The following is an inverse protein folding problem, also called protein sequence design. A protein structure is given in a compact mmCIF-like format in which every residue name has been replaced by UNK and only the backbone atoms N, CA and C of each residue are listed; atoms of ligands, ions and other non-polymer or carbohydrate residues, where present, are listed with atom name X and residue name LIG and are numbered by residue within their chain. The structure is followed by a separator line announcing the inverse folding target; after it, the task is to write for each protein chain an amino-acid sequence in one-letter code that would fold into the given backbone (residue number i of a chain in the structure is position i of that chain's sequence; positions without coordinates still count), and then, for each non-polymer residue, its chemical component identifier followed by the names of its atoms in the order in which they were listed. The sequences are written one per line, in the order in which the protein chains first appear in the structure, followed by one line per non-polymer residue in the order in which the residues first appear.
data_IF_293977260387
#
_entry.id   IF_293977260387
#
_cell.length_a   1.000
_cell.length_b   1.000
_cell.length_c   1.000
_cell.angle_alpha   90.00
_cell.angle_beta   90.00
_cell.angle_gamma   90.00
#
_symmetry.space_group_name_H-M   'P 1'
#
loop_
_entity.id
_entity.type
_entity.pdbx_description
1 polymer ?
#
# COMPACT_ATOMS: atom_id res chain seq x y z
N UNK A 1 -8.84 12.19 9.07
CA UNK A 1 -8.81 10.73 9.38
C UNK A 1 -8.96 10.05 10.89
N UNK A 2 -7.25 10.08 10.65
CA UNK A 2 -6.75 9.57 12.02
C UNK A 2 -6.92 10.49 13.31
N UNK A 3 -7.09 11.40 13.29
CA UNK A 3 -7.64 12.71 14.38
C UNK A 3 -9.09 12.04 14.34
N UNK A 4 -9.86 11.89 13.65
CA UNK A 4 -11.23 11.81 13.63
C UNK A 4 -11.42 9.91 14.85
N UNK A 5 -10.46 9.27 14.19
CA UNK A 5 -10.94 8.28 14.71
C UNK A 5 -10.02 8.35 16.46
N UNK A 6 -9.38 9.54 16.77
CA UNK A 6 -8.75 9.41 18.24
C UNK A 6 -9.78 9.82 18.76
N UNK A 7 -10.13 11.58 18.15
CA UNK A 7 -11.57 12.22 18.80
C UNK A 7 -12.82 11.21 19.80
N UNK A 8 -13.32 10.46 18.10
CA UNK A 8 -14.20 9.46 18.77
C UNK A 8 -13.99 8.22 19.17
N UNK A 9 -12.82 8.13 19.57
CA UNK A 9 -12.03 6.76 20.46
C UNK A 9 -12.54 5.44 19.73
N UNK A 10 -12.27 5.50 18.58
CA UNK A 10 -12.45 4.39 17.91
C UNK A 10 -10.92 3.87 17.01
N UNK A 11 -10.06 4.28 17.85
CA UNK A 11 -8.55 4.07 17.20
C UNK A 11 -8.25 2.97 17.53
N UNK A 12 -8.36 2.17 19.19
CA UNK A 12 -8.20 1.05 19.15
C UNK A 12 -8.75 -0.17 18.34
N UNK A 13 -9.94 -0.41 18.27
CA UNK A 13 -10.60 -0.78 17.26
C UNK A 13 -10.96 -0.98 15.96
N UNK A 14 -9.90 0.26 15.27
CA UNK A 14 -9.84 0.39 13.56
C UNK A 14 -8.12 -0.44 13.43
N UNK A 15 -8.56 -0.87 12.22
CA UNK A 15 -7.63 -1.08 11.37
C UNK A 15 -7.54 -0.31 9.79
N UNK A 16 -6.49 1.00 10.30
CA UNK A 16 -5.77 1.60 8.86
C UNK A 16 -5.11 1.55 7.79
N UNK A 17 -5.37 1.62 6.76
CA UNK A 17 -4.47 1.11 5.90
C UNK A 17 -4.49 2.11 4.78
N UNK A 18 -3.30 2.55 4.46
CA UNK A 18 -3.30 3.97 3.24
C UNK A 18 -2.12 2.85 2.20
N UNK A 19 -2.74 3.37 1.03
CA UNK A 19 -2.17 3.23 -0.17
C UNK A 19 -1.91 3.87 -1.45
N UNK A 20 -1.81 3.47 -2.43
CA UNK A 20 -2.42 3.60 -4.27
C UNK A 20 -3.01 2.48 -5.19
N UNK A 21 -3.53 2.86 -6.07
CA UNK A 21 -4.35 2.04 -6.92
C UNK A 21 -2.82 1.88 -8.12
N UNK A 22 -2.70 2.75 -8.15
CA UNK A 22 -1.14 2.27 -9.11
C UNK A 22 -0.01 3.54 -8.93
N UNK A 23 1.76 2.93 -9.48
CA UNK A 23 2.31 4.13 -9.41
C UNK A 23 2.23 5.36 -9.93
N UNK A 24 3.15 6.66 -9.70
CA UNK A 24 3.10 7.73 -10.29
C UNK A 24 2.43 7.80 -11.91
N UNK A 25 2.08 8.69 -12.59
CA UNK A 25 2.54 8.86 -14.05
C UNK A 25 3.29 9.79 -14.51
N UNK A 26 4.02 10.37 -13.49
CA UNK A 26 5.01 11.45 -13.92
C UNK A 26 6.36 10.65 -14.42
N UNK A 27 6.89 11.34 -15.55
CA UNK A 27 7.93 11.00 -16.01
C UNK A 27 8.83 11.98 -15.85
N UNK A 28 10.25 11.38 -16.05
CA UNK A 28 11.19 12.11 -15.49
C UNK A 28 11.50 12.62 -16.71
N UNK A 29 12.26 14.15 -16.20
CA UNK A 29 13.07 14.86 -17.00
C UNK A 29 13.92 15.96 -17.01
N UNK A 30 15.25 16.20 -17.77
CA UNK A 30 16.60 16.65 -17.31
C UNK A 30 16.02 18.78 -17.35
N UNK A 31 14.42 18.86 -17.57
CA UNK A 31 14.19 20.36 -17.49
C UNK A 31 14.41 20.92 -16.23
N UNK A 32 14.72 22.18 -16.09
CA UNK A 32 14.96 22.79 -14.80
C UNK A 32 13.52 23.01 -14.51
N UNK A 33 12.18 22.82 -15.48
CA UNK A 33 10.86 22.90 -14.96
C UNK A 33 10.34 21.64 -14.55
N UNK A 34 10.01 21.54 -13.30
CA UNK A 34 9.10 20.31 -12.96
C UNK A 34 7.90 20.60 -12.26
N UNK A 35 7.61 19.70 -11.62
CA UNK A 35 6.17 19.92 -11.13
C UNK A 35 6.53 20.44 -9.38
N UNK A 36 7.58 21.28 -8.84
CA UNK A 36 8.37 21.34 -7.93
C UNK A 36 7.84 23.05 -8.39
N UNK A 37 8.31 23.26 -9.31
CA UNK A 37 8.29 24.92 -9.38
C UNK A 37 6.87 25.40 -10.20
N UNK A 38 6.40 24.25 -11.06
CA UNK A 38 5.01 24.59 -12.10
C UNK A 38 4.39 23.67 -11.80
N UNK A 39 3.68 23.30 -10.51
CA UNK A 39 2.22 22.96 -10.24
C UNK A 39 1.41 22.88 -11.16
N UNK A 40 0.80 21.63 -11.42
CA UNK A 40 0.63 20.83 -12.68
C UNK A 40 0.88 20.56 -14.03
N UNK A 41 2.35 20.57 -13.89
CA UNK A 41 3.20 19.84 -14.83
C UNK A 41 3.32 18.35 -14.03
N UNK A 42 2.79 17.27 -15.47
CA UNK A 42 3.10 15.82 -14.84
C UNK A 42 4.56 15.73 -14.54
N UNK A 43 5.78 15.94 -14.36
CA UNK A 43 6.59 15.43 -14.75
C UNK A 43 7.53 15.74 -13.35
N UNK A 44 8.82 15.59 -13.16
CA UNK A 44 9.81 15.35 -12.53
C UNK A 44 10.97 15.35 -12.62
N UNK A 45 12.28 16.39 -12.20
CA UNK A 45 13.41 16.11 -12.12
C UNK A 45 14.41 15.44 -11.01
N UNK A 46 14.88 15.17 -11.29
CA UNK A 46 15.99 13.76 -9.99
C UNK A 46 16.45 14.26 -9.16
N UNK A 47 16.79 16.03 -9.19
CA UNK A 47 17.30 16.80 -8.35
C UNK A 47 16.41 17.33 -7.13
N UNK A 48 14.98 16.90 -7.50
CA UNK A 48 13.85 17.55 -6.70
C UNK A 48 13.28 16.66 -5.93
N UNK A 49 12.51 15.63 -6.85
CA UNK A 49 11.84 14.57 -6.76
C UNK A 49 12.20 13.34 -7.13
N UNK A 50 11.54 12.22 -6.72
CA UNK A 50 11.65 10.89 -7.76
C UNK A 50 10.58 10.06 -7.00
N UNK A 51 9.65 10.57 -8.22
CA UNK A 51 7.75 9.88 -8.12
C UNK A 51 8.04 8.44 -7.84
N UNK A 52 8.71 7.43 -8.20
CA UNK A 52 8.49 5.94 -8.16
C UNK A 52 9.69 5.53 -7.83
N UNK A 53 10.17 6.33 -6.80
CA UNK A 53 11.57 5.83 -6.13
C UNK A 53 12.62 5.25 -7.57
N UNK A 54 12.96 4.10 -6.57
CA UNK A 54 14.47 3.64 -7.39
C UNK A 54 13.74 2.77 -9.06
N UNK A 55 12.51 2.76 -9.09
CA UNK A 55 11.72 1.33 -9.81
C UNK A 55 11.64 2.18 -11.47
N UNK A 56 11.76 1.21 -12.41
CA UNK A 56 11.64 1.48 -13.65
C UNK A 56 10.35 1.58 -13.77
N UNK A 57 9.60 2.47 -14.46
CA UNK A 57 8.52 2.48 -14.93
C UNK A 57 7.17 3.60 -14.24
N UNK A 58 6.10 3.85 -15.38
CA UNK A 58 5.25 5.05 -14.76
C UNK A 58 3.65 4.10 -14.33
N UNK A 59 2.85 4.66 -14.16
CA UNK A 59 1.53 4.52 -14.28
C UNK A 59 1.17 3.64 -15.39
N UNK A 60 0.90 2.61 -15.74
CA UNK A 60 0.53 2.03 -16.96
C UNK A 60 1.51 0.61 -17.56
N UNK A 61 2.47 0.85 -16.65
CA UNK A 61 3.60 0.15 -17.33
C UNK A 61 3.36 -1.06 -16.48
N UNK A 62 4.29 -2.67 -17.16
CA UNK A 62 4.03 -4.01 -16.46
C UNK A 62 5.35 -3.76 -15.35
N UNK A 63 6.27 -2.69 -15.64
CA UNK A 63 7.84 -2.58 -14.70
C UNK A 63 6.97 -2.32 -13.12
N UNK A 64 7.72 -2.71 -12.48
CA UNK A 64 7.92 -1.97 -10.78
C UNK A 64 7.43 -0.94 -10.44
N UNK A 65 7.98 0.38 -11.72
CA UNK A 65 7.46 1.27 -11.01
C UNK A 65 5.62 1.66 -11.15
N UNK A 66 4.84 1.05 -12.04
CA UNK A 66 3.47 1.39 -12.46
C UNK A 66 2.40 0.66 -11.24
N UNK A 67 2.96 -0.28 -10.24
CA UNK A 67 2.39 -1.09 -9.69
C UNK A 67 3.15 -1.51 -7.87
N UNK A 68 4.07 -1.11 -7.93
CA UNK A 68 5.31 -0.92 -6.70
C UNK A 68 4.42 0.51 -5.84
N UNK A 69 3.48 0.34 -4.57
CA UNK A 69 2.93 1.38 -4.64
C UNK A 69 3.23 1.80 -3.14
N UNK A 70 3.15 3.00 -2.26
CA UNK A 70 3.41 2.92 -1.16
C UNK A 70 2.04 2.31 -0.05
N UNK A 71 2.28 1.15 1.26
CA UNK A 71 1.23 0.67 1.83
C UNK A 71 1.82 0.60 3.38
N UNK A 72 1.03 1.26 4.08
CA UNK A 72 1.29 1.58 5.30
C UNK A 72 0.00 0.94 6.34
N UNK A 73 0.29 0.73 7.51
CA UNK A 73 -0.87 -0.49 8.26
C UNK A 73 -0.92 0.38 9.88
N UNK A 74 -1.95 0.74 10.31
CA UNK A 74 -2.00 1.31 11.55
C UNK A 74 -2.85 0.34 12.47
N UNK A 75 -2.49 -0.23 13.57
CA UNK A 75 -3.58 -0.79 14.30
C UNK A 75 -3.08 -1.06 15.81
N UNK A 76 -3.33 -0.12 16.32
CA UNK A 76 -2.55 -0.01 18.20
C UNK A 76 -3.27 -0.92 19.14
N UNK A 77 -2.34 -1.32 19.69
CA UNK A 77 -2.05 -2.92 20.58
C UNK A 77 -2.54 -4.22 19.60
N UNK A 78 -2.77 -4.15 17.77
CA UNK A 78 -2.62 -4.89 17.52
C UNK A 78 -0.75 -5.29 16.21
N UNK A 79 -0.69 -4.00 15.99
CA UNK A 79 0.29 -4.19 15.08
C UNK A 79 1.54 -3.30 15.86
N UNK A 80 2.73 -3.92 15.80
CA UNK A 80 4.12 -3.69 16.33
C UNK A 80 4.20 -2.19 15.59
N UNK A 81 4.47 -1.28 16.03
CA UNK A 81 4.44 0.88 15.94
C UNK A 81 6.29 0.58 14.96
N UNK A 82 5.87 1.58 14.30
CA UNK A 82 7.33 1.27 13.33
C UNK A 82 7.83 -0.10 12.59
N UNK A 83 7.07 -1.26 12.86
CA UNK A 83 7.70 -2.58 12.57
C UNK A 83 7.61 -2.32 10.87
N UNK A 84 8.65 -3.32 9.86
CA UNK A 84 8.56 -2.91 8.27
C UNK A 84 8.55 -4.85 8.69
N UNK A 85 8.01 -4.56 6.65
CA UNK A 85 7.33 -6.33 6.53
C UNK A 85 8.39 -6.32 5.14
N UNK A 86 9.13 -7.12 4.55
CA UNK A 86 9.63 -7.12 3.31
C UNK A 86 8.54 -8.45 2.13
N UNK A 87 7.73 -8.80 2.81
CA UNK A 87 6.78 -10.24 1.98
C UNK A 87 6.30 -9.26 0.80
N UNK A 88 6.06 -9.66 -0.45
CA UNK A 88 5.37 -8.95 -1.37
C UNK A 88 3.80 -9.47 -0.93
N UNK A 89 3.23 -8.66 -1.09
CA UNK A 89 1.59 -8.84 -1.57
C UNK A 89 1.25 -7.94 -2.19
N UNK A 90 -0.33 -8.51 -2.95
CA UNK A 90 -1.02 -7.39 -3.65
C UNK A 90 -1.97 -7.13 -2.93
N UNK A 91 -2.16 -5.98 -3.96
CA UNK A 91 -4.25 -5.50 -3.86
C UNK A 91 -4.85 -6.36 -4.09
N UNK A 92 -5.46 -7.76 -4.57
CA UNK A 92 -6.53 -7.99 -4.36
C UNK A 92 -6.09 -9.42 -3.67
N UNK A 93 -5.10 -9.12 -2.04
CA UNK A 93 -5.37 -9.41 -1.21
C UNK A 93 -6.07 -8.88 -0.21
N UNK A 94 -6.76 -7.70 -0.34
CA UNK A 94 -6.99 -6.80 0.64
C UNK A 94 -8.99 -7.36 0.78
N UNK A 95 -9.38 -8.30 -0.08
CA UNK A 95 -10.28 -8.91 0.60
C UNK A 95 -10.71 -10.21 1.15
N UNK A 96 -9.48 -10.89 1.09
CA UNK A 96 -8.94 -12.24 2.36
C UNK A 96 -8.97 -11.79 3.10
N UNK A 97 -8.35 -10.56 3.76
CA UNK A 97 -7.32 -9.90 4.70
C UNK A 97 -8.69 -9.17 5.45
N UNK A 98 -9.66 -8.34 4.85
CA UNK A 98 -10.52 -7.88 5.38
C UNK A 98 -11.53 -8.77 5.66
N UNK A 99 -11.79 -9.92 5.26
CA UNK A 99 -12.94 -10.75 5.71
C UNK A 99 -12.54 -11.39 7.11
N UNK A 100 -10.87 -12.07 6.96
CA UNK A 100 -10.25 -12.33 8.03
C UNK A 100 -10.09 -11.53 9.00
N UNK A 101 -10.11 -10.35 9.27
CA UNK A 101 -9.72 -9.22 10.19
C UNK A 101 -11.43 -9.07 10.65
N UNK A 102 -12.62 -9.01 10.24
CA UNK A 102 -13.80 -8.70 10.23
C UNK A 102 -14.35 -10.32 11.17
N UNK A 103 -13.27 -11.62 11.02
CA UNK A 103 -14.09 -13.08 11.02
C UNK A 103 -15.27 -13.53 10.22
N UNK A 104 -15.55 -12.74 8.87
CA UNK A 104 -16.47 -13.27 8.65
C UNK A 104 -15.89 -14.28 7.64
N UNK A 105 -16.87 -15.28 6.73
CA UNK A 105 -16.46 -16.14 6.22
C UNK A 105 -16.30 -15.94 4.85
N UNK A 106 -15.65 -16.03 4.16
CA UNK A 106 -15.70 -15.72 2.55
C UNK A 106 -16.42 -17.08 1.87
N UNK A 107 -17.60 -16.46 0.72
CA UNK A 107 -17.96 -17.58 0.18
C UNK A 107 -17.56 -17.89 -0.47
N UNK A 108 -17.88 -19.73 -0.74
CA UNK A 108 -17.16 -20.56 -1.96
C UNK A 108 -17.14 -20.07 -3.28
N UNK A 109 -15.73 -19.89 -3.80
CA UNK A 109 -15.89 -19.34 -5.11
C UNK A 109 -15.21 -17.88 -5.63
N UNK A 110 -15.35 -17.17 -4.22
CA UNK A 110 -15.07 -15.66 -4.22
C UNK A 110 -13.70 -15.53 -3.71
N UNK A 111 -12.96 -14.02 -4.64
CA UNK A 111 -11.23 -13.79 -4.26
C UNK A 111 -10.42 -15.18 -4.46
N UNK A 112 -10.54 -15.78 -5.73
CA UNK A 112 -9.70 -16.65 -6.15
C UNK A 112 -8.35 -16.43 -5.99
N UNK A 113 -8.08 -15.34 -5.76
CA UNK A 113 -6.64 -15.26 -6.16
C UNK A 113 -5.92 -14.16 -4.83
N UNK A 114 -7.04 -13.38 -3.65
CA UNK A 114 -7.03 -13.41 -2.62
C UNK A 114 -6.49 -14.17 -1.68
N UNK A 115 -5.43 -13.68 -0.93
CA UNK A 115 -4.36 -14.58 0.22
C UNK A 115 -4.56 -13.61 1.41
N UNK A 116 -4.87 -13.63 2.62
CA UNK A 116 -4.95 -13.13 3.49
C UNK A 116 -3.25 -12.90 3.95
N UNK A 117 -3.11 -11.86 3.99
CA UNK A 117 -1.48 -11.21 4.78
C UNK A 117 -2.49 -10.61 6.26
N UNK A 118 -2.95 -11.26 6.86
CA UNK A 118 -3.44 -10.34 8.11
C UNK A 118 -2.22 -11.05 9.36
N UNK A 119 -1.64 -12.26 9.17
CA UNK A 119 -0.51 -12.55 9.58
C UNK A 119 0.70 -12.03 9.89
N UNK A 120 0.86 -11.24 8.58
CA UNK A 120 2.12 -10.00 8.79
C UNK A 120 1.78 -9.05 8.84
N UNK A 121 0.74 -8.32 9.28
CA UNK A 121 0.24 -7.47 9.66
C UNK A 121 0.80 -7.25 11.78
N UNK A 122 -0.02 -8.47 12.25
CA UNK A 122 1.02 -8.82 13.17
C UNK A 122 2.20 -9.67 13.44
N UNK A 123 2.92 -9.28 12.66
CA UNK A 123 4.38 -9.83 12.49
C UNK A 123 4.61 -11.53 12.95
N UNK A 124 4.05 -12.30 11.88
CA UNK A 124 3.60 -13.59 12.01
C UNK A 124 4.25 -13.86 10.84
N UNK A 125 5.39 -13.87 10.58
CA UNK A 125 5.62 -14.49 9.10
C UNK A 125 5.76 -15.77 8.54
N UNK A 126 5.64 -16.82 9.79
CA UNK A 126 5.91 -18.41 9.27
C UNK A 126 4.40 -18.58 9.23
N UNK A 127 2.96 -17.65 9.43
CA UNK A 127 1.75 -18.42 9.32
C UNK A 127 1.17 -17.68 8.05
N UNK A 128 2.08 -16.66 7.18
CA UNK A 128 2.00 -16.27 6.16
C UNK A 128 2.09 -17.19 4.93
N UNK A 129 0.95 -17.86 4.00
CA UNK A 129 1.31 -18.60 2.83
C UNK A 129 0.51 -17.81 1.68
N UNK A 130 1.24 -17.40 0.34
CA UNK A 130 0.72 -17.38 -0.58
C UNK A 130 1.43 -18.30 -1.88
N UNK A 131 0.29 -19.39 -2.34
CA UNK A 131 0.45 -20.00 -3.28
C UNK A 131 1.89 -19.61 -4.30
N UNK A 132 2.66 -20.27 -5.08
CA UNK A 132 3.23 -20.13 -6.21
C UNK A 132 2.22 -19.31 -7.24
#
# INVERSE_FOLDING_TARGET
VLKALDENKLTDNTLVLFTSDNGSFMYRVDDDEDHVKSPGKQQYHAKNHTANGPWRGTKADIWEGGHHVPFFARWPGKIQAGSSCNRVITHTDLFATAAEVAGAKVPKGAGADSYSYFSLLLGNEKKYSRPP
#
